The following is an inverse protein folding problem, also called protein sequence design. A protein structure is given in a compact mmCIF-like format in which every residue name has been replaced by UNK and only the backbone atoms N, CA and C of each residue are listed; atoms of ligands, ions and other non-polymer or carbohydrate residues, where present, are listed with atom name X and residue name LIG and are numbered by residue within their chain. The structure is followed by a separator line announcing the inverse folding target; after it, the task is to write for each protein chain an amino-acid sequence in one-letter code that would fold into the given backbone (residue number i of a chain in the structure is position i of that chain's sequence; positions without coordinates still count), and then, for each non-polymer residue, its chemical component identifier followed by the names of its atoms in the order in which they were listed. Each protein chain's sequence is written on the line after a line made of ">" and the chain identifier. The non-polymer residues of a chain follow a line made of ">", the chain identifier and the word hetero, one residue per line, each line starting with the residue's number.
data_IF_981401547231
#
_entry.id   IF_981401547231
#
_cell.length_a   1.000
_cell.length_b   1.000
_cell.length_c   1.000
_cell.angle_alpha   90.00
_cell.angle_beta   90.00
_cell.angle_gamma   90.00
#
_symmetry.space_group_name_H-M   'P 1'
#
loop_
_entity.id
_entity.type
_entity.pdbx_description
1 polymer ?
#
# COMPACT_ATOMS: atom_id res chain seq x y z
N UNK A 1 -5.67 -9.16 -7.91
CA UNK A 1 -5.34 -7.94 -7.66
C UNK A 1 -3.84 -7.71 -9.04
N UNK A 2 -4.28 -6.46 -9.87
CA UNK A 2 -2.81 -6.58 -10.96
C UNK A 2 -2.03 -6.26 -10.83
N UNK A 3 -0.66 -7.25 -10.30
CA UNK A 3 0.55 -6.72 -9.96
C UNK A 3 1.56 -6.42 -11.48
N UNK A 4 0.88 -5.82 -12.20
CA UNK A 4 2.28 -5.80 -13.63
C UNK A 4 3.19 -4.16 -13.49
N UNK A 5 2.45 -3.63 -12.53
CA UNK A 5 2.90 -2.26 -12.46
C UNK A 5 4.10 -2.27 -11.64
N UNK A 6 4.03 -3.74 -10.84
CA UNK A 6 4.84 -4.29 -9.31
C UNK A 6 6.43 -4.54 -10.14
N UNK A 7 6.37 -5.02 -11.78
CA UNK A 7 7.62 -5.29 -12.02
C UNK A 7 8.57 -4.25 -12.69
N UNK A 8 7.40 -2.91 -13.48
CA UNK A 8 8.24 -1.67 -13.79
C UNK A 8 8.76 -1.27 -12.61
N UNK A 9 8.57 -1.22 -11.35
CA UNK A 9 9.26 -0.49 -10.08
C UNK A 9 10.04 -1.41 -9.21
N UNK A 10 10.06 -2.59 -9.24
CA UNK A 10 11.41 -3.70 -8.74
C UNK A 10 12.39 -3.43 -9.87
N UNK A 11 11.91 -2.92 -11.24
CA UNK A 11 13.24 -2.65 -11.61
C UNK A 11 14.32 -1.41 -11.66
N UNK A 12 13.52 -0.31 -10.77
CA UNK A 12 13.46 0.78 -10.71
C UNK A 12 14.97 0.91 -9.18
N UNK A 13 15.95 1.30 -8.99
CA UNK A 13 17.33 0.91 -8.19
C UNK A 13 17.06 2.05 -7.01
N UNK A 14 16.88 1.16 -5.71
CA UNK A 14 16.62 1.83 -4.75
C UNK A 14 15.45 2.20 -4.47
N UNK A 15 14.35 1.55 -4.48
CA UNK A 15 13.07 1.81 -4.69
C UNK A 15 12.33 2.91 -3.25
N UNK A 16 12.19 1.73 -2.16
CA UNK A 16 12.54 2.75 -1.38
C UNK A 16 12.75 4.03 -0.52
N UNK A 17 13.99 4.76 -1.22
CA UNK A 17 14.32 5.58 -0.60
C UNK A 17 14.07 6.45 -1.74
N UNK A 18 13.91 6.18 -3.09
CA UNK A 18 13.30 7.21 -3.96
C UNK A 18 11.75 7.62 -4.05
N UNK A 19 11.21 6.44 -3.43
CA UNK A 19 9.84 7.02 -2.97
C UNK A 19 9.25 7.91 -2.01
N UNK A 20 10.49 7.64 -0.83
CA UNK A 20 10.58 9.09 -0.01
C UNK A 20 10.44 10.47 -0.57
N UNK A 21 10.74 10.88 -1.63
CA UNK A 21 11.06 11.90 -2.53
C UNK A 21 9.94 12.32 -3.12
N UNK A 22 9.02 13.41 -2.87
CA UNK A 22 8.47 13.98 -3.49
C UNK A 22 7.84 13.63 -5.28
N UNK A 23 8.96 14.37 -5.58
CA UNK A 23 9.01 13.81 -7.50
C UNK A 23 8.90 12.54 -7.93
N UNK A 24 9.38 11.52 -6.97
CA UNK A 24 9.35 10.15 -7.31
C UNK A 24 8.37 9.63 -6.89
N UNK A 25 7.49 10.05 -5.41
CA UNK A 25 6.32 9.59 -5.89
C UNK A 25 5.13 9.89 -6.62
N UNK A 26 5.27 11.31 -7.28
CA UNK A 26 4.16 11.83 -7.93
C UNK A 26 4.42 11.07 -9.15
N UNK A 27 5.41 10.53 -10.02
CA UNK A 27 6.17 10.21 -11.23
C UNK A 27 5.80 8.65 -11.10
N UNK A 28 5.95 7.65 -10.16
CA UNK A 28 5.60 6.70 -9.91
C UNK A 28 3.65 6.42 -9.63
N UNK A 29 3.27 7.23 -8.82
CA UNK A 29 1.81 7.15 -8.74
C UNK A 29 1.01 7.53 -9.96
N UNK A 30 1.66 8.43 -11.00
CA UNK A 30 1.07 8.95 -12.79
C UNK A 30 1.06 7.48 -13.40
N UNK A 31 2.83 7.23 -12.77
CA UNK A 31 2.77 5.75 -13.69
C UNK A 31 1.67 4.56 -13.90
N UNK A 32 1.57 4.63 -12.40
CA UNK A 32 0.77 3.51 -12.21
C UNK A 32 -1.19 3.66 -12.94
N UNK A 33 -1.23 4.96 -12.15
CA UNK A 33 -2.87 5.56 -13.32
C UNK A 33 -2.74 5.07 -14.64
N UNK A 34 -1.69 5.01 -15.23
CA UNK A 34 -1.17 5.14 -16.48
C UNK A 34 -1.01 3.35 -16.80
N UNK A 35 -0.60 3.12 -15.98
CA UNK A 35 -0.94 0.94 -16.48
C UNK A 35 -2.31 1.11 -16.12
N UNK A 36 -2.85 1.33 -14.78
CA UNK A 36 -4.70 0.74 -14.91
C UNK A 36 -5.34 1.33 -15.89
N UNK A 37 -4.95 2.45 -16.79
CA UNK A 37 -5.73 3.28 -18.19
C UNK A 37 -5.21 2.03 -19.24
N UNK A 38 -4.03 1.78 -19.36
CA UNK A 38 -4.14 0.41 -20.12
C UNK A 38 -4.48 -0.35 -20.49
N UNK A 39 -4.58 -1.30 -19.02
CA UNK A 39 -5.48 -2.15 -18.51
C UNK A 39 -6.74 -2.30 -18.58
N UNK A 40 -7.69 -1.17 -18.13
CA UNK A 40 -8.85 -1.35 -17.97
C UNK A 40 -9.87 0.07 -18.14
N UNK A 41 -9.33 0.28 -19.51
CA UNK A 41 -9.51 1.75 -19.62
C UNK A 41 -10.34 2.66 -19.01
N UNK A 42 -9.38 3.05 -17.90
CA UNK A 42 -9.90 4.29 -16.71
C UNK A 42 -9.07 5.32 -16.56
N UNK A 43 -9.50 6.16 -17.38
CA UNK A 43 -8.55 7.81 -17.04
C UNK A 43 -9.00 8.26 -16.01
N UNK A 44 -7.48 9.12 -15.58
CA UNK A 44 -7.55 9.83 -14.56
C UNK A 44 -7.39 11.23 -14.37
N UNK A 45 -8.12 12.10 -13.95
CA UNK A 45 -7.45 13.70 -13.78
C UNK A 45 -6.42 13.42 -12.36
N UNK A 46 -5.68 13.69 -12.66
CA UNK A 46 -4.71 14.03 -10.79
C UNK A 46 -4.46 15.29 -10.52
N UNK A 47 -5.03 15.63 -9.29
CA UNK A 47 -4.71 17.10 -8.66
C UNK A 47 -3.48 16.81 -7.59
N UNK A 48 -2.42 17.49 -8.28
CA UNK A 48 -1.21 17.67 -7.80
C UNK A 48 -1.48 18.43 -6.51
N UNK A 49 -1.96 19.28 -5.84
CA UNK A 49 -2.22 19.71 -4.89
C UNK A 49 -2.48 19.11 -3.43
N UNK A 50 -3.40 18.46 -4.04
CA UNK A 50 -3.48 17.02 -3.18
C UNK A 50 -2.77 15.74 -2.94
N UNK A 51 -1.95 15.25 -4.30
CA UNK A 51 -1.87 14.23 -4.10
C UNK A 51 -0.12 15.00 -3.64
N UNK A 52 0.27 16.21 -3.73
CA UNK A 52 1.52 16.47 -2.64
C UNK A 52 1.09 16.44 -1.22
N UNK A 53 0.39 16.57 -0.74
CA UNK A 53 -0.57 17.00 0.59
C UNK A 53 -0.21 15.60 0.88
N UNK A 54 -0.99 14.17 0.07
CA UNK A 54 -0.75 13.28 0.97
C UNK A 54 0.48 12.24 0.91
N UNK A 55 1.41 12.75 0.05
CA UNK A 55 2.31 12.27 0.21
C UNK A 55 3.28 13.40 1.93
N UNK A 56 3.22 14.61 1.66
CA UNK A 56 3.63 15.34 3.02
C UNK A 56 3.44 14.71 4.38
N UNK A 57 1.44 14.30 4.77
CA UNK A 57 0.92 13.73 5.68
C UNK A 57 1.65 12.61 5.70
N UNK A 58 1.43 11.70 4.69
CA UNK A 58 2.55 10.51 5.26
C UNK A 58 4.15 10.57 5.45
N UNK A 59 4.89 10.84 4.77
CA UNK A 59 6.30 11.03 4.90
C UNK A 59 6.30 11.15 6.40
N UNK A 60 5.77 12.56 6.55
CA UNK A 60 5.68 12.63 8.57
C UNK A 60 5.68 11.51 9.35
N UNK A 61 4.55 10.65 8.78
CA UNK A 61 4.55 9.83 9.81
C UNK A 61 5.60 8.64 9.38
N UNK A 62 5.74 8.16 8.56
CA UNK A 62 6.93 7.41 8.44
C UNK A 62 7.86 7.34 8.88
N UNK A 63 8.63 8.91 9.13
CA UNK A 63 9.52 9.42 9.63
C UNK A 63 9.31 9.30 10.97
N UNK A 64 8.38 10.09 11.68
CA UNK A 64 8.14 9.80 12.90
C UNK A 64 8.07 8.52 13.48
N UNK A 65 7.58 6.85 12.94
CA UNK A 65 8.30 6.00 13.52
C UNK A 65 9.14 4.84 12.79
N UNK A 66 10.01 5.63 12.22
CA UNK A 66 10.88 4.77 11.54
C UNK A 66 11.77 3.83 12.48
N UNK A 67 11.77 3.73 13.65
CA UNK A 67 12.23 3.10 15.27
C UNK A 67 12.08 1.77 14.70
N UNK A 68 10.30 1.52 14.19
CA UNK A 68 10.15 0.12 13.92
C UNK A 68 10.57 -0.50 12.94
N UNK A 69 11.16 -0.16 12.33
CA UNK A 69 11.87 -0.20 10.85
C UNK A 69 13.40 -1.10 11.24
N UNK A 70 13.61 -1.11 12.24
CA UNK A 70 14.74 -1.96 13.27
C UNK A 70 14.09 -2.82 13.69
N UNK A 71 12.91 -3.02 14.18
CA UNK A 71 12.05 -4.32 15.03
C UNK A 71 12.26 -5.18 14.05
N UNK A 72 10.96 -4.51 12.73
CA UNK A 72 10.48 -5.61 11.72
C UNK A 72 10.43 -4.86 10.63
N UNK A 73 11.85 -5.24 9.57
CA UNK A 73 11.47 -3.82 8.60
C UNK A 73 10.67 -4.02 7.66
N UNK A 74 10.37 -5.49 6.78
CA UNK A 74 9.20 -6.30 6.15
C UNK A 74 7.70 -6.09 6.87
N UNK A 75 7.55 -5.58 7.97
CA UNK A 75 6.08 -5.26 8.53
C UNK A 75 6.20 -4.06 8.40
N UNK A 76 7.45 -2.82 8.72
CA UNK A 76 7.16 -1.33 8.68
C UNK A 76 6.85 -1.34 7.35
N UNK A 77 7.77 -1.80 6.26
CA UNK A 77 7.62 -1.67 5.08
C UNK A 77 5.96 -1.68 4.67
N UNK A 78 5.03 -2.79 5.00
CA UNK A 78 3.85 -3.05 4.70
C UNK A 78 3.10 -1.71 5.03
N UNK A 79 3.14 -1.50 7.00
CA UNK A 79 2.62 -0.56 7.71
C UNK A 79 2.87 0.57 6.88
N UNK A 80 4.08 1.21 6.69
CA UNK A 80 4.23 2.77 5.93
C UNK A 80 3.46 2.66 4.37
N UNK A 81 3.19 1.12 3.61
CA UNK A 81 2.20 1.82 2.83
C UNK A 81 1.21 1.88 3.00
N UNK A 82 0.75 1.55 4.06
CA UNK A 82 -1.06 1.43 4.93
C UNK A 82 -0.96 2.91 4.62
N UNK A 83 -0.06 3.65 5.71
CA UNK A 83 -0.69 4.39 6.15
C UNK A 83 -0.47 5.80 4.85
N UNK A 84 0.36 5.72 3.94
CA UNK A 84 0.26 5.55 2.38
C UNK A 84 -1.01 6.12 1.38
N UNK A 85 -1.57 4.97 1.69
CA UNK A 85 -3.40 4.53 1.65
C UNK A 85 -3.98 5.50 1.98
N UNK A 86 -3.88 5.15 3.50
CA UNK A 86 -4.64 6.13 4.08
C UNK A 86 -4.45 7.31 3.86
N UNK A 87 -3.52 8.21 3.47
CA UNK A 87 -3.30 9.34 2.83
C UNK A 87 -4.10 9.82 1.42
N UNK A 88 -3.99 8.85 0.46
CA UNK A 88 -4.57 8.86 -0.66
C UNK A 88 -5.90 8.53 -0.91
N UNK A 89 -6.29 7.71 0.06
CA UNK A 89 -7.80 7.68 0.38
C UNK A 89 -8.40 9.13 0.80
N UNK A 90 -7.86 9.66 2.09
CA UNK A 90 -8.58 11.00 2.82
C UNK A 90 -8.67 12.49 1.68
N UNK A 91 -7.26 12.12 0.88
CA UNK A 91 -7.12 13.55 0.50
C UNK A 91 -7.57 13.09 -1.25
N UNK A 92 -8.06 11.98 -1.77
CA UNK A 92 -8.60 11.46 -2.65
C UNK A 92 -7.67 12.48 -3.90
N UNK A 93 -6.86 12.29 -4.37
CA UNK A 93 -6.06 13.21 -5.33
C UNK A 93 -6.46 12.86 -6.95
N UNK A 94 -7.39 11.83 -6.92
CA UNK A 94 -7.02 11.20 -8.12
C UNK A 94 -8.87 10.99 -8.67
N UNK A 95 -9.52 11.65 -10.02
CA UNK A 95 -10.76 10.91 -10.25
C UNK A 95 -10.71 11.07 -11.67
N UNK A 96 -11.59 9.86 -11.76
CA UNK A 96 -12.20 8.89 -13.27
C UNK A 96 -12.69 9.97 -13.88
N UNK A 97 -12.27 10.27 -15.08
CA UNK A 97 -12.51 11.18 -16.03
C UNK A 97 -13.33 10.09 -17.10
N UNK A 98 -14.38 10.31 -17.58
CA UNK A 98 -15.61 9.53 -18.50
C UNK A 98 -15.04 8.82 -19.55
N UNK A 99 -14.29 9.67 -20.04
CA UNK A 99 -13.92 9.25 -21.25
C UNK A 99 -13.35 7.70 -21.45
N UNK A 100 -14.00 6.63 -21.25
CA UNK A 100 -13.29 5.39 -21.61
C UNK A 100 -12.22 5.44 -22.85
N UNK A 101 -11.20 5.15 -23.08
CA UNK A 101 -10.68 4.51 -24.22
C UNK A 101 -11.07 3.04 -24.21
N UNK A 102 -11.65 2.78 -25.23
CA UNK A 102 -11.62 0.84 -25.71
C UNK A 102 -10.47 0.32 -24.68
N UNK A 103 -10.13 -0.68 -23.87
CA UNK A 103 -9.53 -1.26 -23.77
C UNK A 103 -8.18 -1.51 -24.79
N UNK A 104 -7.12 -1.08 -24.98
CA UNK A 104 -6.35 -1.19 -25.75
C UNK A 104 -5.46 -2.47 -26.00
N UNK A 105 -6.44 -3.55 -25.49
CA UNK A 105 -5.71 -4.85 -25.46
C UNK A 105 -6.74 -6.05 -25.33
N UNK A 106 -6.45 -7.30 -25.97
CA UNK A 106 -6.85 -8.52 -25.39
C UNK A 106 -5.91 -8.59 -24.32
N UNK A 107 -5.90 -8.36 -23.16
CA UNK A 107 -5.76 -8.47 -21.94
C UNK A 107 -6.16 -9.32 -21.08
N UNK A 108 -5.82 -10.66 -20.60
CA UNK A 108 -6.50 -11.85 -20.10
C UNK A 108 -6.83 -11.63 -18.71
N UNK A 109 -7.50 -9.99 -18.43
CA UNK A 109 -7.93 -9.39 -16.88
C UNK A 109 -9.14 -10.25 -16.72
N UNK A 110 -8.81 -10.71 -15.59
CA UNK A 110 -10.11 -11.44 -14.72
C UNK A 110 -11.34 -10.37 -14.80
N UNK A 111 -12.49 -10.65 -15.42
CA UNK A 111 -13.99 -10.35 -15.24
C UNK A 111 -14.20 -9.72 -13.55
N UNK A 112 -13.73 -10.07 -12.88
CA UNK A 112 -14.28 -9.42 -11.52
C UNK A 112 -13.13 -8.58 -11.24
N UNK A 113 -11.89 -8.62 -11.95
CA UNK A 113 -11.22 -7.52 -11.42
C UNK A 113 -11.45 -6.59 -12.38
N UNK A 114 -12.06 -6.76 -13.09
CA UNK A 114 -12.82 -4.95 -14.35
C UNK A 114 -13.89 -4.65 -13.45
N UNK A 115 -14.40 -5.68 -12.63
CA UNK A 115 -15.71 -5.53 -11.69
C UNK A 115 -15.30 -4.04 -10.77
N UNK A 116 -14.43 -4.66 -10.07
CA UNK A 116 -13.61 -4.08 -8.98
C UNK A 116 -13.50 -2.71 -9.83
N UNK A 117 -12.99 -2.88 -10.57
CA UNK A 117 -12.40 -1.18 -11.21
C UNK A 117 -13.53 0.00 -11.40
N UNK A 118 -14.16 -1.03 -12.10
CA UNK A 118 -15.48 -0.06 -12.22
C UNK A 118 -16.50 0.55 -11.47
N UNK A 119 -16.37 -0.44 -9.93
CA UNK A 119 -16.98 -0.15 -8.98
C UNK A 119 -16.69 0.89 -7.95
N UNK A 120 -15.08 1.22 -8.25
CA UNK A 120 -14.63 1.71 -7.18
C UNK A 120 -13.15 2.45 -7.75
N UNK A 121 -12.95 3.00 -9.02
CA UNK A 121 -11.44 3.65 -9.64
C UNK A 121 -10.41 4.05 -9.29
N UNK A 122 -11.03 4.81 -7.86
CA UNK A 122 -10.02 5.71 -7.31
C UNK A 122 -9.70 4.66 -6.64
N UNK A 123 -10.24 3.74 -5.46
CA UNK A 123 -9.79 2.45 -4.55
C UNK A 123 -9.12 2.20 -5.08
N UNK A 124 -9.28 1.71 -5.98
CA UNK A 124 -8.56 0.41 -7.21
C UNK A 124 -7.17 1.21 -6.96
N UNK A 125 -6.98 2.35 -8.09
CA UNK A 125 -5.96 3.39 -8.03
C UNK A 125 -5.12 3.17 -6.79
N UNK A 126 -5.47 3.67 -6.22
CA UNK A 126 -4.62 4.07 -4.62
C UNK A 126 -4.11 2.75 -4.16
N UNK A 127 -4.88 1.61 -4.09
CA UNK A 127 -4.59 0.66 -3.77
C UNK A 127 -3.99 -0.41 -4.57
N UNK A 128 -4.00 -0.47 -5.28
CA UNK A 128 -2.71 -1.02 -6.58
C UNK A 128 -1.49 -0.33 -6.20
N UNK A 129 -1.59 0.81 -6.17
CA UNK A 129 -0.32 1.53 -5.77
C UNK A 129 0.70 0.71 -4.91
N UNK A 130 0.21 1.11 -3.91
CA UNK A 130 0.92 0.90 -2.69
C UNK A 130 0.74 -1.11 -2.65
N UNK A 131 0.00 -1.75 -2.91
CA UNK A 131 0.58 -3.27 -2.88
C UNK A 131 1.46 -3.34 -4.22
N UNK A 132 1.38 -2.94 -5.35
CA UNK A 132 2.71 -2.95 -6.18
C UNK A 132 4.08 -2.48 -5.42
N UNK A 133 3.90 -1.31 -4.77
CA UNK A 133 5.22 -0.92 -4.02
C UNK A 133 5.37 -1.68 -3.31
N UNK A 134 4.77 -2.28 -1.98
CA UNK A 134 5.28 -3.39 -1.30
C UNK A 134 5.75 -4.46 -1.66
N UNK A 135 5.38 -4.83 -2.93
CA UNK A 135 5.80 -6.35 -3.51
C UNK A 135 7.06 -6.26 -4.03
N UNK A 136 7.48 -4.83 -4.59
CA UNK A 136 8.42 -4.66 -5.27
C UNK A 136 9.37 -4.20 -4.45
N UNK A 137 9.77 -3.57 -3.17
CA UNK A 137 10.05 -3.23 -2.07
C UNK A 137 10.44 -4.25 -1.44
N UNK A 138 9.73 -5.05 -1.19
CA UNK A 138 9.98 -6.58 -0.76
C UNK A 138 10.94 -7.73 -1.53
N UNK A 139 10.49 -7.39 -2.62
CA UNK A 139 11.26 -8.23 -3.60
C UNK A 139 12.68 -8.06 -3.77
N UNK A 140 13.02 -6.44 -4.02
CA UNK A 140 14.00 -5.95 -3.63
C UNK A 140 15.15 -6.10 -2.61
N UNK A 141 14.58 -6.03 -1.38
CA UNK A 141 15.00 -6.02 0.38
C UNK A 141 15.51 -7.75 0.51
N UNK A 142 14.05 -8.54 0.45
CA UNK A 142 13.99 -10.50 0.66
C UNK A 142 14.23 -11.00 -0.29
N UNK A 143 14.23 -10.64 -1.46
CA UNK A 143 13.98 -11.51 -2.23
C UNK A 143 12.92 -12.22 -2.86
N UNK A 144 11.71 -11.64 -2.45
CA UNK A 144 10.58 -12.15 -2.69
C UNK A 144 9.33 -11.48 -2.38
N UNK A 145 8.12 -11.09 -3.12
CA UNK A 145 6.80 -10.67 -3.00
C UNK A 145 6.19 -10.79 -2.25
N UNK A 146 5.13 -10.48 -0.89
CA UNK A 146 4.40 -11.09 -0.03
C UNK A 146 3.23 -11.38 -1.57
N UNK A 147 2.76 -12.60 -0.83
CA UNK A 147 1.40 -13.19 -1.67
C UNK A 147 0.48 -12.31 -1.55
N UNK A 148 -0.43 -12.13 -2.49
CA UNK A 148 -1.93 -11.35 -2.73
C UNK A 148 -2.55 -12.55 -1.96
N UNK A 149 -3.47 -11.99 -1.02
CA UNK A 149 -4.72 -12.89 -0.80
C UNK A 149 -5.98 -13.07 -1.75
N UNK A 150 -6.45 -14.15 -1.83
CA UNK A 150 -7.69 -14.49 -2.94
C UNK A 150 -8.70 -13.16 -2.32
N UNK A 151 -9.14 -12.63 -1.15
CA UNK A 151 -9.99 -11.58 -1.07
C UNK A 151 -9.66 -10.62 -1.96
N UNK A 152 -8.52 -9.84 -2.27
CA UNK A 152 -8.37 -8.95 -3.30
C UNK A 152 -8.97 -8.90 -4.29
N UNK A 153 -9.05 -10.27 -4.86
CA UNK A 153 -10.30 -10.97 -5.95
C UNK A 153 -11.63 -10.82 -5.96
N UNK A 154 -12.33 -10.27 -4.58
CA UNK A 154 -13.52 -10.47 -3.91
C UNK A 154 -14.58 -8.90 -4.07
N UNK A 155 -15.38 -9.00 -5.16
CA UNK A 155 -16.05 -7.63 -4.81
C UNK A 155 -16.67 -7.27 -3.59
N UNK A 156 -17.18 -8.13 -3.22
CA UNK A 156 -17.36 -8.43 -1.73
C UNK A 156 -17.00 -7.35 -0.42
N UNK A 157 -15.43 -8.00 -0.84
CA UNK A 157 -14.74 -7.33 -0.04
C UNK A 157 -14.38 -5.76 -0.46
N UNK A 158 -14.37 -5.47 -1.56
CA UNK A 158 -14.20 -3.95 -1.66
C UNK A 158 -15.47 -2.97 -0.98
N UNK A 159 -17.00 -3.79 -1.47
CA UNK A 159 -17.51 -3.02 -0.88
C UNK A 159 -17.35 -2.24 0.90
N UNK A 160 -16.98 -3.79 1.67
CA UNK A 160 -16.89 -3.59 2.94
C UNK A 160 -16.06 -2.61 2.96
N UNK A 161 -14.61 -2.65 1.87
CA UNK A 161 -13.68 -2.13 2.15
C UNK A 161 -14.17 -0.52 1.82
N UNK A 162 -14.60 -0.06 1.00
CA UNK A 162 -15.11 1.36 0.36
C UNK A 162 -15.84 1.80 1.74
N UNK A 163 -16.74 1.28 2.09
CA UNK A 163 -17.99 1.34 3.42
C UNK A 163 -16.79 1.93 4.49
N UNK A 164 -15.81 1.15 4.99
CA UNK A 164 -15.40 1.38 6.29
C UNK A 164 -14.63 2.52 6.46
N UNK A 165 -13.36 2.42 4.98
CA UNK A 165 -12.72 3.61 4.93
C UNK A 165 -12.94 4.94 4.52
N UNK A 166 -14.76 5.35 4.25
CA UNK A 166 -15.35 6.37 3.99
C UNK A 166 -15.47 6.74 5.21
N UNK A 167 -15.69 6.16 6.30
CA UNK A 167 -16.32 6.48 7.81
C UNK A 167 -14.52 6.89 8.69
N UNK A 168 -14.21 5.77 8.66
CA UNK A 168 -12.92 5.86 8.99
C UNK A 168 -11.69 5.33 8.65
N UNK A 169 -10.98 6.49 7.49
CA UNK A 169 -9.83 6.14 6.53
C UNK A 169 -8.42 5.09 7.33
N UNK A 170 -8.49 5.34 8.69
CA UNK A 170 -7.68 4.57 9.30
C UNK A 170 -7.42 2.62 8.73
N UNK A 171 -8.50 2.55 8.61
CA UNK A 171 -9.13 1.24 7.92
C UNK A 171 -8.67 0.62 6.79
N UNK A 172 -7.90 1.89 6.13
CA UNK A 172 -7.47 1.31 4.87
C UNK A 172 -5.78 0.46 5.07
N UNK A 173 -5.45 0.85 6.41
CA UNK A 173 -4.16 0.06 7.00
C UNK A 173 -4.53 -1.44 7.23
N UNK A 174 -5.62 -1.50 7.63
CA UNK A 174 -6.07 -3.01 8.02
C UNK A 174 -6.39 -3.74 6.73
N UNK A 175 -7.00 -2.83 5.90
CA UNK A 175 -7.44 -3.44 4.89
C UNK A 175 -6.14 -3.85 3.95
N UNK A 176 -5.18 -3.31 3.36
CA UNK A 176 -4.12 -3.22 2.91
C UNK A 176 -3.06 -4.72 3.51
N UNK A 177 -3.33 -4.78 5.32
CA UNK A 177 -2.64 -5.97 5.57
C UNK A 177 -3.51 -7.53 4.68
N UNK A 178 -4.79 -7.29 4.88
CA UNK A 178 -5.79 -8.44 4.64
C UNK A 178 -5.22 -8.56 3.08
N UNK A 179 -5.57 -7.63 2.40
CA UNK A 179 -4.85 -7.85 0.73
C UNK A 179 -3.38 -8.61 0.62
N UNK A 180 -2.51 -8.23 1.57
CA UNK A 180 -1.32 -8.68 1.15
C UNK A 180 -1.20 -10.27 2.11
N UNK A 181 -1.95 -10.92 2.99
CA UNK A 181 -2.48 -11.73 3.17
C UNK A 181 -1.75 -12.18 4.96
N UNK A 182 -1.71 -11.10 5.54
CA UNK A 182 -1.44 -10.60 6.80
C UNK A 182 -2.90 -10.37 7.93
N UNK A 183 -2.49 -10.77 9.34
CA UNK A 183 -3.49 -10.29 10.22
C UNK A 183 -3.75 -8.90 10.64
N UNK A 184 -5.33 -8.66 9.95
CA UNK A 184 -5.33 -7.34 10.15
C UNK A 184 -5.72 -6.47 11.72
N UNK A 185 -5.51 -5.68 12.44
CA UNK A 185 -5.36 -4.95 13.46
C UNK A 185 -6.89 -3.85 12.91
N UNK A 186 -7.82 -4.19 13.11
CA UNK A 186 -8.90 -3.52 13.08
C UNK A 186 -9.43 -2.56 14.49
N UNK A 187 -8.59 -2.44 15.78
CA UNK A 187 -8.79 -1.86 16.59
C UNK A 187 -7.94 -0.66 16.21
N UNK A 188 -6.11 -0.82 16.40
CA UNK A 188 -5.42 0.17 15.82
C UNK A 188 -5.01 0.41 14.80
N UNK A 189 -5.71 0.42 13.78
CA UNK A 189 -4.68 -0.46 12.31
C UNK A 189 -4.04 0.50 11.82
N UNK A 190 -3.72 2.39 12.74
CA UNK A 190 -2.76 3.30 12.36
C UNK A 190 -1.56 3.48 12.90
N UNK A 191 -1.57 2.26 14.36
CA UNK A 191 -0.74 2.24 15.73
C UNK A 191 0.50 1.29 15.36
N UNK A 192 1.85 1.00 15.03
CA UNK A 192 2.68 0.21 14.55
C UNK A 192 2.79 -0.83 15.79
N UNK A 193 2.99 -0.30 16.68
CA UNK A 193 3.30 -1.11 17.72
C UNK A 193 2.30 -2.16 18.11
N UNK A 194 1.33 -1.76 17.56
CA UNK A 194 -0.30 -2.87 18.26
C UNK A 194 -0.44 -3.99 17.02
N UNK A 195 0.61 -3.85 16.09
CA UNK A 195 0.93 -4.82 14.56
C UNK A 195 1.52 -6.44 15.39
N UNK A 196 1.00 -7.26 15.15
CA UNK A 196 1.56 -8.50 15.51
C UNK A 196 2.79 -8.64 15.05
N UNK A 197 3.11 -8.21 13.82
CA UNK A 197 4.60 -8.67 13.56
C UNK A 197 5.75 -7.30 14.04
N UNK A 198 4.95 -6.50 14.86
CA UNK A 198 5.97 -5.50 15.97
C UNK A 198 6.12 -6.41 17.45
N UNK A 199 4.84 -7.06 17.68
CA UNK A 199 5.19 -7.59 18.96
C UNK A 199 5.34 -8.58 19.37
N UNK A 200 5.45 -9.84 17.86
CA UNK A 200 6.42 -10.92 18.15
C UNK A 200 8.24 -10.80 18.19
N UNK A 201 8.38 -9.44 17.95
CA UNK A 201 9.86 -9.46 18.01
C UNK A 201 10.22 -8.71 19.01
N UNK A 202 9.58 -7.95 19.99
CA UNK A 202 9.91 -7.33 21.34
C UNK A 202 10.19 -8.33 22.27
N UNK A 203 9.38 -9.54 22.63
CA UNK A 203 10.39 -10.03 23.81
C UNK A 203 11.57 -11.32 23.50
N UNK A 204 11.27 -11.45 22.08
CA UNK A 204 12.85 -11.60 21.35
C UNK A 204 14.37 -11.11 21.53
N UNK A 205 13.98 -9.59 21.36
CA UNK A 205 15.27 -8.80 21.99
C UNK A 205 15.71 -9.10 23.80
N UNK A 206 14.28 -8.74 24.67
CA UNK A 206 14.30 -9.16 25.99
C UNK A 206 15.02 -10.24 26.43
N UNK A 207 14.36 -11.30 25.60
CA UNK A 207 15.35 -12.40 25.89
C UNK A 207 16.33 -12.92 25.72
N UNK A 208 17.44 -12.11 24.59
CA UNK A 208 18.89 -11.99 24.93
C UNK A 208 20.07 -11.18 25.15
N UNK A 209 19.14 -10.11 26.36
CA UNK A 209 20.05 -9.65 26.60
C UNK A 209 20.84 -10.59 27.87
N UNK A 210 22.14 -10.75 27.95
CA UNK A 210 22.96 -11.91 28.87
C UNK A 210 22.32 -11.35 30.19
N UNK A 211 22.23 -12.33 31.25
CA UNK A 211 22.20 -11.86 32.75
C UNK A 211 22.89 -11.49 33.19
N UNK A 212 22.65 -9.79 33.71
CA UNK A 212 23.50 -9.18 34.15
C UNK A 212 23.82 -9.46 35.19
N UNK A 213 24.87 -9.08 35.50
CA UNK A 213 26.13 -9.17 36.78
C UNK A 213 25.62 -9.09 37.80
N UNK A 214 25.40 -9.54 38.64
CA UNK A 214 25.23 -9.30 40.19
C UNK A 214 25.82 -8.36 40.87
N UNK A 215 25.65 -7.31 41.13
CA UNK A 215 26.41 -6.54 41.99
C UNK A 215 26.41 -6.79 43.07
N UNK A 216 27.15 -5.85 44.16
CA UNK A 216 28.09 -7.00 45.65
C UNK A 216 26.91 -7.21 46.46
#
# INVERSE_FOLDING_TARGET
>A
MDLRFKDELAAMPDLRHRLRRLRWFRATFRASARAVTRAYGVRFGIDDARLTRAFLDWIEIAEGQKAYAGVNRGDFIVFAAGMALRELIRQNPARAISEAAAPVGEADVSATTQEIVRFWPEGFLYTNYCVSAVAAIHEQEFGTAPAIDTCADDLRTWWSYRENVAEVPAYAVAFLDRFLGGEPNWIAPDHPAARQGMQRIEPALESAAPPGVAAP
#
